data_IF_224309739601
#
_entry.id   IF_224309739601
#
_cell.length_a   1.000
_cell.length_b   1.000
_cell.length_c   1.000
_cell.angle_alpha   90.00
_cell.angle_beta   90.00
_cell.angle_gamma   90.00
#
_symmetry.space_group_name_H-M   'P 1'
#
loop_
_entity.id
_entity.type
_entity.pdbx_description
1 polymer ?
#
# COMPACT_ATOMS: atom_id res chain seq x y z
N UNK A 1 -23.25 -57.50 -18.17
CA UNK A 1 -22.11 -57.20 -17.65
C UNK A 1 -21.14 -55.71 -18.07
N UNK A 2 -21.01 -55.21 -18.89
CA UNK A 2 -20.86 -54.13 -19.63
C UNK A 2 -21.15 -53.00 -19.06
N UNK A 3 -22.41 -52.41 -17.90
CA UNK A 3 -22.63 -51.48 -16.86
C UNK A 3 -22.02 -51.28 -15.63
N UNK A 4 -21.23 -52.22 -15.00
CA UNK A 4 -20.43 -52.46 -13.88
C UNK A 4 -19.07 -52.28 -13.76
N UNK A 5 -17.99 -52.48 -15.21
CA UNK A 5 -17.04 -52.28 -15.57
C UNK A 5 -16.71 -50.60 -15.51
N UNK A 6 -18.03 -49.76 -16.09
CA UNK A 6 -17.75 -48.56 -16.37
C UNK A 6 -17.70 -47.27 -15.47
N UNK A 7 -18.37 -48.48 -14.34
CA UNK A 7 -18.53 -47.50 -13.29
C UNK A 7 -17.41 -47.90 -11.84
N UNK A 8 -16.72 -48.77 -12.31
CA UNK A 8 -15.26 -48.80 -11.45
C UNK A 8 -14.14 -47.60 -12.07
N UNK A 9 -14.29 -47.74 -13.32
CA UNK A 9 -13.09 -47.08 -14.46
C UNK A 9 -13.49 -45.08 -13.44
N UNK A 10 -15.33 -45.17 -13.75
CA UNK A 10 -15.25 -43.69 -13.23
C UNK A 10 -14.96 -43.08 -11.91
N UNK A 11 -14.90 -44.21 -10.93
CA UNK A 11 -14.60 -43.83 -9.37
C UNK A 11 -12.86 -43.70 -9.13
N UNK A 12 -12.19 -44.48 -10.32
CA UNK A 12 -10.99 -44.10 -9.69
C UNK A 12 -10.20 -43.39 -10.95
N UNK A 13 -10.57 -41.98 -11.54
CA UNK A 13 -10.30 -41.39 -11.97
C UNK A 13 -10.84 -39.93 -11.17
N UNK A 14 -11.63 -40.30 -9.99
CA UNK A 14 -12.31 -38.91 -8.96
C UNK A 14 -10.73 -39.15 -8.18
N UNK A 15 -10.02 -40.37 -7.57
CA UNK A 15 -8.75 -40.23 -6.58
C UNK A 15 -7.74 -39.59 -6.97
N UNK A 16 -7.32 -39.11 -8.29
CA UNK A 16 -6.12 -38.77 -8.41
C UNK A 16 -5.66 -36.92 -8.79
N UNK A 17 -6.98 -36.27 -8.19
CA UNK A 17 -7.12 -34.91 -8.47
C UNK A 17 -6.22 -34.52 -6.74
N UNK A 18 -4.59 -34.22 -7.38
CA UNK A 18 -4.09 -33.68 -6.04
C UNK A 18 -4.44 -32.23 -5.36
N UNK A 19 -5.07 -32.51 -4.21
CA UNK A 19 -5.18 -31.04 -3.82
C UNK A 19 -4.24 -30.18 -3.67
N UNK A 20 -4.23 -29.55 -4.52
CA UNK A 20 -3.54 -28.44 -4.45
C UNK A 20 -3.89 -27.48 -3.69
N UNK A 21 -3.49 -27.30 -2.59
CA UNK A 21 -4.01 -26.28 -1.26
C UNK A 21 -3.56 -25.11 -2.31
N UNK A 22 -4.03 -24.29 -2.66
CA UNK A 22 -3.81 -22.81 -3.48
C UNK A 22 -3.14 -22.14 -2.12
N UNK A 23 -1.94 -21.95 -1.46
CA UNK A 23 -1.62 -21.47 -0.86
C UNK A 23 -2.21 -19.93 -1.52
N UNK A 24 -2.71 -19.44 -0.55
CA UNK A 24 -3.26 -17.69 -0.61
C UNK A 24 -1.83 -17.42 0.17
N UNK A 25 -1.33 -16.76 -1.65
CA UNK A 25 -0.05 -16.41 -1.54
C UNK A 25 0.00 -14.94 -0.79
N UNK A 26 -0.88 -14.26 0.11
CA UNK A 26 -1.32 -12.99 0.40
C UNK A 26 -2.22 -13.34 1.87
N UNK A 27 -2.14 -14.66 2.53
CA UNK A 27 -2.49 -14.62 4.11
C UNK A 27 -1.99 -13.96 4.80
N UNK A 28 -2.12 -12.99 5.37
CA UNK A 28 -1.50 -12.33 6.89
C UNK A 28 -1.42 -13.29 7.99
N UNK A 29 -0.08 -13.42 7.80
CA UNK A 29 0.54 -14.42 9.24
C UNK A 29 -0.13 -14.14 10.76
N UNK A 30 -0.45 -15.02 11.41
CA UNK A 30 -1.34 -15.55 12.79
C UNK A 30 -0.32 -14.89 13.73
N UNK A 31 1.00 -14.24 13.52
CA UNK A 31 1.94 -13.79 14.45
C UNK A 31 1.77 -12.15 13.72
N UNK A 32 0.78 -11.44 13.23
CA UNK A 32 0.68 -10.25 12.76
C UNK A 32 -0.85 -9.90 13.45
N UNK A 33 -0.45 -9.01 14.29
CA UNK A 33 -1.66 -8.28 15.20
C UNK A 33 -2.15 -7.21 15.07
N UNK A 34 -2.95 -6.97 14.63
CA UNK A 34 -3.98 -5.11 14.87
C UNK A 34 -3.53 -4.53 16.18
N UNK A 35 -3.17 -3.57 16.21
CA UNK A 35 -3.20 -2.48 17.73
C UNK A 35 -3.46 -1.39 17.32
N UNK A 36 -4.43 -1.20 16.38
CA UNK A 36 -5.27 0.15 15.84
C UNK A 36 -6.15 0.37 16.81
N UNK A 37 -6.54 -0.16 17.92
CA UNK A 37 -7.53 0.04 19.43
C UNK A 37 -6.62 0.51 20.53
N UNK A 38 -5.24 -0.26 20.39
CA UNK A 38 -4.39 0.07 21.13
C UNK A 38 -3.35 1.01 20.84
N UNK A 39 -2.96 1.59 20.38
CA UNK A 39 -2.07 2.27 19.39
C UNK A 39 -2.10 3.51 20.43
N UNK A 40 -1.29 4.66 21.16
CA UNK A 40 -0.93 5.61 21.89
C UNK A 40 -1.57 6.75 21.00
N UNK A 41 -1.03 6.66 19.74
CA UNK A 41 -0.79 7.76 18.42
C UNK A 41 -2.24 7.22 17.58
N UNK A 42 -2.86 8.27 17.34
CA UNK A 42 -3.77 8.18 16.51
C UNK A 42 -3.18 8.42 15.02
N UNK A 43 -3.49 7.67 14.43
CA UNK A 43 -3.31 7.28 12.59
C UNK A 43 -3.88 9.19 12.33
N UNK A 44 -3.56 10.32 12.00
CA UNK A 44 -4.07 11.08 10.92
C UNK A 44 -3.99 10.37 9.98
N UNK A 45 -4.96 9.86 9.46
CA UNK A 45 -5.55 9.12 8.54
C UNK A 45 -5.86 10.94 7.73
N UNK A 46 -4.85 11.47 7.12
CA UNK A 46 -5.01 12.02 6.04
C UNK A 46 -5.70 11.47 4.91
N UNK A 47 -7.33 10.86 5.03
CA UNK A 47 -7.86 10.44 4.24
C UNK A 47 -7.30 11.18 2.64
N UNK A 48 -6.68 11.03 1.97
CA UNK A 48 -6.49 11.75 0.85
C UNK A 48 -7.48 11.73 0.32
N UNK A 49 -7.97 12.92 0.26
CA UNK A 49 -9.37 13.52 -0.63
C UNK A 49 -9.27 12.69 -2.00
N UNK A 50 -9.08 11.83 -2.23
CA UNK A 50 -9.52 11.42 -3.92
C UNK A 50 -10.32 12.75 -4.80
N UNK A 51 -9.56 13.40 -5.41
CA UNK A 51 -10.86 14.22 -5.47
C UNK A 51 -11.38 13.80 -7.63
N UNK A 52 -12.71 13.27 -7.83
CA UNK A 52 -13.53 12.93 -8.70
C UNK A 52 -13.35 13.97 -9.56
N UNK A 53 -13.25 13.41 -10.72
CA UNK A 53 -13.19 14.36 -12.16
C UNK A 53 -14.75 15.03 -12.50
N UNK A 54 -15.07 15.90 -12.17
CA UNK A 54 -16.64 16.58 -12.64
C UNK A 54 -16.75 16.00 -14.70
N UNK A 55 -17.84 16.41 -14.94
CA UNK A 55 -18.19 15.68 -16.25
C UNK A 55 -17.17 16.48 -17.15
N UNK A 56 -16.87 17.79 -17.30
CA UNK A 56 -16.17 18.72 -18.40
C UNK A 56 -15.02 18.00 -18.14
N UNK A 57 -14.37 17.52 -16.98
CA UNK A 57 -13.18 17.13 -16.71
C UNK A 57 -13.05 15.60 -16.99
N UNK A 58 -13.85 14.82 -16.90
CA UNK A 58 -13.90 13.29 -17.46
C UNK A 58 -13.96 13.89 -19.17
N UNK A 59 -14.57 14.23 -19.91
CA UNK A 59 -14.95 14.73 -20.91
C UNK A 59 -13.30 15.07 -21.91
N UNK A 60 -12.61 15.97 -20.47
CA UNK A 60 -11.15 16.36 -20.89
C UNK A 60 -10.54 15.26 -21.05
N UNK A 61 -9.96 14.60 -20.17
CA UNK A 61 -9.19 13.34 -19.62
C UNK A 61 -9.45 12.51 -20.73
N UNK A 62 -10.81 11.98 -21.30
CA UNK A 62 -10.71 11.10 -22.73
C UNK A 62 -10.26 11.55 -23.87
N UNK A 63 -10.14 13.13 -24.12
CA UNK A 63 -9.34 13.18 -25.24
C UNK A 63 -7.92 13.17 -25.45
N UNK A 64 -7.14 12.82 -24.17
CA UNK A 64 -5.64 12.26 -23.81
C UNK A 64 -5.71 10.33 -24.18
N UNK A 65 -4.12 10.43 -25.12
CA UNK A 65 -3.59 9.09 -25.51
C UNK A 65 -3.43 8.27 -24.20
N UNK A 66 -2.91 9.24 -23.04
CA UNK A 66 -2.22 8.41 -21.77
C UNK A 66 -3.77 8.74 -20.74
N UNK A 67 -3.56 7.52 -20.08
CA UNK A 67 -4.14 7.92 -19.04
C UNK A 67 -3.41 8.83 -18.06
N UNK A 68 -4.78 9.68 -17.19
CA UNK A 68 -4.19 10.81 -15.80
C UNK A 68 -5.06 10.34 -15.13
N UNK A 69 -4.58 9.76 -13.70
CA UNK A 69 -4.78 9.37 -12.71
C UNK A 69 -4.56 10.47 -11.59
N UNK A 70 -3.26 11.14 -11.54
CA UNK A 70 -2.88 12.07 -10.74
C UNK A 70 -4.16 12.92 -9.69
N UNK A 71 -4.57 12.84 -8.88
CA UNK A 71 -5.92 13.58 -8.17
C UNK A 71 -5.41 14.75 -8.22
N UNK A 72 -4.21 15.33 -7.43
CA UNK A 72 -3.97 16.43 -8.04
C UNK A 72 -3.72 17.54 -9.26
N UNK A 73 -4.10 16.80 -10.42
CA UNK A 73 -4.32 17.18 -11.72
C UNK A 73 -5.19 17.05 -11.79
N UNK A 74 -6.40 16.30 -11.30
CA UNK A 74 -7.69 16.58 -11.22
C UNK A 74 -8.14 17.35 -11.03
N UNK A 75 -8.17 17.54 -9.53
CA UNK A 75 -8.32 18.95 -8.71
C UNK A 75 -7.71 20.30 -9.17
N UNK A 76 -6.47 20.66 -9.71
CA UNK A 76 -7.03 21.80 -10.26
C UNK A 76 -7.28 21.80 -11.92
N UNK A 77 -7.71 20.32 -12.74
CA UNK A 77 -8.51 20.80 -13.80
C UNK A 77 -10.14 20.98 -13.58
N UNK A 78 -10.92 19.94 -12.31
CA UNK A 78 -11.77 20.63 -12.01
C UNK A 78 -12.10 22.14 -11.41
N UNK A 79 -11.05 22.29 -10.64
CA UNK A 79 -11.28 23.97 -10.29
C UNK A 79 -10.76 25.48 -11.51
N UNK A 80 -10.08 24.68 -12.66
CA UNK A 80 -10.40 25.04 -13.69
C UNK A 80 -11.40 25.54 -14.96
N UNK A 81 -11.30 26.92 -15.03
CA UNK A 81 -12.89 27.30 -15.75
C UNK A 81 -12.49 28.00 -17.52
N UNK A 82 -12.79 27.01 -17.74
CA UNK A 82 -12.52 27.66 -19.72
C UNK A 82 -13.87 27.63 -20.50
N UNK A 83 -14.01 29.02 -20.55
CA UNK A 83 -15.38 29.41 -21.44
C UNK A 83 -15.18 29.71 -22.67
N UNK A 84 -15.17 29.36 -23.63
CA UNK A 84 -14.48 29.85 -25.03
C UNK A 84 -16.01 30.24 -25.46
N UNK A 85 -15.82 31.77 -25.79
CA UNK A 85 -16.72 32.42 -26.55
C UNK A 85 -17.64 31.79 -27.39
N UNK A 86 -18.86 31.61 -28.12
CA UNK A 86 -19.33 30.86 -28.91
C UNK A 86 -19.05 30.94 -30.52
N UNK A 87 -18.55 32.09 -30.64
CA UNK A 87 -18.62 32.90 -31.88
C UNK A 87 -16.68 33.05 -32.47
N UNK A 88 -15.83 32.51 -31.23
CA UNK A 88 -14.08 32.79 -31.71
C UNK A 88 -13.82 31.73 -33.07
N UNK A 89 -14.00 32.30 -33.79
CA UNK A 89 -13.99 31.78 -34.92
C UNK A 89 -12.26 32.15 -35.13
N UNK A 90 -11.30 31.30 -35.50
CA UNK A 90 -9.84 31.59 -35.19
C UNK A 90 -9.00 31.33 -34.19
N UNK A 91 -9.45 31.50 -33.01
CA UNK A 91 -8.71 31.75 -31.84
C UNK A 91 -8.32 29.92 -31.53
N UNK A 92 -6.75 30.29 -31.15
CA UNK A 92 -6.02 28.99 -31.35
C UNK A 92 -4.90 29.29 -30.01
N UNK A 93 -5.27 28.96 -28.79
CA UNK A 93 -4.53 28.88 -27.92
C UNK A 93 -3.47 27.52 -26.83
N UNK A 94 -2.71 27.57 -26.34
CA UNK A 94 -2.08 26.51 -25.70
C UNK A 94 -1.45 26.87 -24.19
N UNK A 95 -1.91 25.97 -23.58
CA UNK A 95 -2.00 26.34 -22.22
C UNK A 95 -1.00 25.86 -21.18
N UNK A 96 0.10 25.48 -21.10
CA UNK A 96 1.08 25.00 -20.24
C UNK A 96 0.91 24.55 -18.74
N UNK A 97 0.23 23.69 -18.94
CA UNK A 97 0.16 23.15 -16.86
C UNK A 97 1.19 23.27 -16.40
N UNK A 98 2.47 22.55 -17.07
CA UNK A 98 3.81 21.72 -16.19
C UNK A 98 3.57 20.42 -16.65
N UNK A 99 4.84 19.80 -16.02
CA UNK A 99 5.42 18.48 -15.67
C UNK A 99 4.71 17.99 -14.67
N UNK A 100 3.89 16.51 -14.78
CA UNK A 100 3.50 15.71 -13.80
C UNK A 100 3.43 14.46 -13.59
N UNK A 101 3.58 13.93 -12.84
CA UNK A 101 3.17 12.34 -12.47
C UNK A 101 1.91 12.41 -13.15
N UNK A 102 1.71 11.44 -14.18
CA UNK A 102 0.25 11.06 -14.85
C UNK A 102 -0.30 9.56 -14.25
N UNK A 103 0.41 8.90 -14.54
CA UNK A 103 0.16 7.93 -14.42
C UNK A 103 1.08 6.81 -13.40
N UNK A 104 0.57 5.50 -12.37
CA UNK A 104 1.65 4.69 -12.01
C UNK A 104 0.91 3.18 -12.11
N UNK A 105 1.51 2.37 -12.86
CA UNK A 105 1.44 0.82 -12.95
C UNK A 105 2.45 0.33 -12.29
N UNK A 106 1.78 -0.55 -10.98
CA UNK A 106 2.38 -1.59 -10.36
C UNK A 106 2.88 -2.82 -10.99
N UNK A 107 4.29 -3.04 -11.22
CA UNK A 107 4.74 -4.67 -12.20
C UNK A 107 4.64 -5.56 -10.68
N UNK A 108 5.15 -5.14 -9.49
CA UNK A 108 5.33 -6.18 -8.40
C UNK A 108 5.25 -5.43 -6.84
N UNK A 109 4.42 -6.42 -6.32
CA UNK A 109 3.83 -6.16 -4.61
C UNK A 109 4.00 -7.26 -4.05
N UNK A 110 5.10 -6.76 -2.96
CA UNK A 110 5.72 -8.26 -1.86
C UNK A 110 5.31 -7.08 -0.20
N UNK A 111 4.69 -7.89 0.19
CA UNK A 111 4.94 -7.77 1.91
C UNK A 111 6.09 -8.22 2.52
N UNK A 112 6.57 -7.71 3.00
CA UNK A 112 7.74 -8.01 4.09
C UNK A 112 7.32 -7.44 5.89
N UNK A 113 6.96 -8.73 6.43
CA UNK A 113 6.00 -9.02 7.36
C UNK A 113 7.23 -8.61 8.48
N UNK A 114 8.93 -8.76 8.61
CA UNK A 114 9.64 -7.98 9.58
C UNK A 114 10.71 -7.49 8.85
N UNK A 115 9.97 -6.27 8.34
CA UNK A 115 10.84 -4.88 7.99
C UNK A 115 11.34 -4.30 8.85
N UNK A 116 10.70 -3.62 10.28
CA UNK A 116 11.97 -2.82 11.03
C UNK A 116 11.25 -3.62 12.61
N UNK A 117 12.82 -3.83 12.85
CA UNK A 117 11.91 -3.94 14.58
C UNK A 117 12.10 -2.34 15.41
N UNK A 118 10.87 -2.16 15.61
CA UNK A 118 10.45 -1.12 16.69
C UNK A 118 10.28 -1.07 18.11
N UNK A 119 10.59 -2.49 18.70
CA UNK A 119 10.61 -3.13 20.13
C UNK A 119 11.19 -4.36 20.40
N UNK A 120 11.59 -4.27 21.75
CA UNK A 120 11.68 -5.73 21.83
C UNK A 120 11.47 -6.07 24.05
N UNK A 121 10.99 -6.90 24.19
CA UNK A 121 10.14 -6.82 25.67
C UNK A 121 11.09 -7.60 25.81
N UNK A 122 11.86 -7.65 26.89
CA UNK A 122 12.66 -9.12 27.76
C UNK A 122 11.77 -9.36 29.47
N UNK A 123 11.63 -10.70 29.47
CA UNK A 123 11.50 -10.96 30.95
C UNK A 123 12.17 -12.78 31.06
N UNK A 124 13.68 -12.49 31.93
CA UNK A 124 14.21 -13.24 32.73
C UNK A 124 13.48 -14.23 33.54
N UNK A 125 13.59 -15.46 33.46
CA UNK A 125 12.85 -16.23 34.76
C UNK A 125 13.98 -17.35 35.47
N UNK A 126 15.20 -16.59 35.08
CA UNK A 126 16.20 -17.88 35.67
C UNK A 126 15.97 -18.02 37.33
N UNK A 127 15.67 -17.22 38.47
CA UNK A 127 15.67 -17.51 39.25
C UNK A 127 14.24 -17.63 39.86
N UNK A 128 12.96 -17.59 39.09
CA UNK A 128 11.63 -18.37 39.69
C UNK A 128 11.31 -19.35 39.71
N UNK A 129 10.48 -19.43 40.91
CA UNK A 129 9.26 -20.77 41.02
C UNK A 129 8.71 -21.03 40.59
N UNK A 130 8.24 -20.18 39.56
CA UNK A 130 6.99 -20.53 38.75
C UNK A 130 7.17 -20.00 37.23
N UNK A 131 5.92 -20.42 36.24
CA UNK A 131 6.34 -19.51 34.84
C UNK A 131 5.75 -18.58 35.11
N UNK A 132 5.89 -17.91 34.59
CA UNK A 132 5.61 -16.04 33.68
C UNK A 132 5.43 -15.76 33.02
N UNK A 133 4.59 -14.52 32.90
CA UNK A 133 4.06 -14.78 31.45
C UNK A 133 4.71 -12.89 31.00
N UNK A 134 5.03 -12.81 29.52
CA UNK A 134 5.58 -11.72 29.33
C UNK A 134 4.43 -11.16 28.07
N UNK A 135 4.31 -9.82 28.10
CA UNK A 135 3.41 -9.00 26.76
C UNK A 135 4.08 -8.14 26.12
N UNK A 136 3.66 -7.33 25.08
CA UNK A 136 3.72 -6.25 24.25
C UNK A 136 3.89 -5.13 25.07
N UNK A 137 4.74 -4.42 25.12
CA UNK A 137 4.53 -2.96 25.79
C UNK A 137 5.65 -2.33 25.09
N UNK A 138 5.07 -1.52 24.30
CA UNK A 138 6.20 -0.33 23.14
C UNK A 138 6.71 0.43 24.55
N UNK A 139 7.91 0.42 24.35
CA UNK A 139 8.94 1.38 25.55
C UNK A 139 9.37 3.06 24.99
N UNK A 140 9.28 3.34 23.79
CA UNK A 140 9.61 4.23 23.36
C UNK A 140 8.55 4.33 22.32
N UNK A 141 8.32 5.49 21.43
CA UNK A 141 7.74 6.11 20.15
C UNK A 141 8.39 5.34 19.04
N UNK A 142 7.93 5.01 18.09
CA UNK A 142 8.27 4.66 17.13
C UNK A 142 7.82 4.83 15.62
N UNK A 143 8.90 5.73 15.10
CA UNK A 143 8.16 6.44 13.27
C UNK A 143 8.66 5.22 12.24
N UNK A 144 8.07 4.58 11.50
CA UNK A 144 8.30 4.28 10.60
C UNK A 144 8.66 4.67 9.32
N UNK A 145 9.17 5.12 8.45
CA UNK A 145 9.46 6.34 7.41
C UNK A 145 9.59 5.38 5.97
N UNK A 146 8.48 5.24 5.26
CA UNK A 146 8.56 5.03 3.61
C UNK A 146 9.45 5.49 2.69
N UNK A 147 9.97 5.03 1.75
CA UNK A 147 10.63 5.88 1.16
C UNK A 147 10.41 5.45 -0.29
N UNK A 148 10.87 6.38 -1.35
CA UNK A 148 11.00 6.04 -3.30
C UNK A 148 12.72 6.33 -2.95
N UNK A 149 12.89 4.95 -2.87
CA UNK A 149 14.20 4.06 -3.62
C UNK A 149 15.17 5.04 -4.93
N UNK A 150 14.08 5.74 -5.29
CA UNK A 150 14.91 6.25 -7.16
C UNK A 150 13.91 7.86 -6.43
N UNK A 151 15.10 8.63 -7.26
CA UNK A 151 14.88 10.70 -7.01
C UNK A 151 13.99 10.82 -8.21
N UNK A 152 12.99 11.31 -7.76
CA UNK A 152 11.37 11.82 -8.76
C UNK A 152 11.15 13.09 -8.94
N UNK A 153 10.42 13.59 -9.76
CA UNK A 153 9.83 14.62 -9.74
C UNK A 153 8.20 14.90 -9.17
N UNK A 154 7.85 15.50 -8.49
CA UNK A 154 6.31 15.91 -7.87
C UNK A 154 6.17 14.58 -6.71
N UNK A 155 7.36 14.34 -6.03
CA UNK A 155 7.55 13.16 -4.88
C UNK A 155 5.80 12.91 -4.23
N UNK A 156 5.36 13.92 -3.93
CA UNK A 156 4.23 14.09 -3.12
C UNK A 156 2.61 13.23 -3.71
N UNK A 157 2.81 13.48 -5.19
CA UNK A 157 2.01 13.63 -6.06
C UNK A 157 2.24 12.01 -6.20
N UNK A 158 3.18 11.37 -6.64
CA UNK A 158 3.31 10.06 -6.97
C UNK A 158 3.46 9.04 -5.47
N UNK A 159 3.70 9.22 -4.49
CA UNK A 159 3.15 8.98 -3.33
C UNK A 159 1.62 8.58 -3.04
N UNK A 160 1.00 10.06 -3.59
CA UNK A 160 -0.51 9.25 -3.22
C UNK A 160 -0.88 8.15 -4.27
N UNK A 161 -0.71 8.67 -5.52
CA UNK A 161 -0.69 7.89 -6.75
C UNK A 161 -0.26 5.89 -6.64
N UNK A 162 0.95 5.67 -5.59
CA UNK A 162 1.20 4.52 -5.19
C UNK A 162 0.54 4.09 -3.80
N UNK A 163 0.37 4.84 -2.87
CA UNK A 163 -0.61 4.57 -1.81
C UNK A 163 -1.95 3.34 -2.49
N UNK A 164 -2.45 4.45 -3.21
CA UNK A 164 -3.98 4.46 -3.81
C UNK A 164 -3.69 2.80 -4.83
N UNK A 165 -2.45 2.97 -5.64
CA UNK A 165 -2.39 1.81 -6.55
C UNK A 165 -2.25 0.11 -5.47
N UNK A 166 -1.60 0.60 -4.19
CA UNK A 166 -1.00 -0.99 -3.80
C UNK A 166 -2.38 -1.35 -2.83
N UNK A 167 -3.38 -0.22 -2.70
CA UNK A 167 -4.94 -0.38 -1.58
C UNK A 167 -5.92 -0.61 -2.30
N UNK A 168 -5.85 -0.65 -3.78
CA UNK A 168 -6.81 -1.47 -4.99
C UNK A 168 -6.55 -2.87 -4.70
N UNK A 169 -4.96 -2.99 -4.97
CA UNK A 169 -5.06 -4.90 -4.45
C UNK A 169 -4.91 -5.51 -3.63
N UNK A 170 -4.42 -4.45 -2.11
CA UNK A 170 -4.30 -5.18 -1.43
C UNK A 170 -5.31 -4.33 -0.17
N UNK A 171 -6.39 -4.99 0.38
CA UNK A 171 -6.80 -4.01 1.85
C UNK A 171 -5.72 -3.67 2.93
N UNK A 172 -4.60 -2.98 2.97
CA UNK A 172 -3.91 -3.17 4.01
C UNK A 172 -3.54 -1.28 4.42
N UNK A 173 -3.77 -1.51 5.54
CA UNK A 173 -3.52 0.22 5.60
C UNK A 173 -2.26 0.78 6.03
N UNK A 174 -1.61 0.94 4.20
CA UNK A 174 -0.23 1.45 4.11
C UNK A 174 -0.26 3.17 4.04
N UNK A 175 1.07 2.92 3.94
CA UNK A 175 0.82 5.26 3.88
C UNK A 175 2.64 5.19 3.94
N UNK A 176 2.89 5.94 3.40
CA UNK A 176 4.60 6.45 3.80
C UNK A 176 5.02 6.95 5.33
N UNK A 177 4.35 6.75 6.30
CA UNK A 177 5.02 6.72 7.57
C UNK A 177 3.78 6.18 8.65
N UNK A 178 4.61 5.14 8.85
CA UNK A 178 3.27 4.67 10.70
C UNK A 178 4.16 4.99 11.69
N UNK A 179 3.42 4.95 12.42
CA UNK A 179 3.93 5.79 13.95
C UNK A 179 3.44 5.13 14.92
N UNK A 180 4.09 3.93 15.78
CA UNK A 180 3.08 3.04 17.33
C UNK A 180 3.92 4.38 18.21
N UNK A 181 2.96 4.50 18.85
CA UNK A 181 3.18 5.13 20.47
C UNK A 181 3.61 4.95 21.45
N UNK A 182 4.24 5.59 21.99
CA UNK A 182 4.79 4.69 23.54
C UNK A 182 3.82 4.64 24.07
N UNK A 183 3.86 3.38 24.92
CA UNK A 183 2.69 3.04 26.04
C UNK A 183 2.02 2.10 25.25
N UNK A 184 1.89 1.57 23.47
CA UNK A 184 0.86 0.85 23.60
C UNK A 184 1.14 -0.72 23.91
N UNK A 185 0.40 -0.76 24.63
CA UNK A 185 -0.37 -2.10 24.77
C UNK A 185 -0.82 -3.30 24.76
N UNK A 186 -0.60 -4.44 24.02
CA UNK A 186 -1.46 -5.87 23.72
C UNK A 186 -2.00 -6.48 25.56
N UNK A 187 -3.13 -7.07 25.36
CA UNK A 187 -3.30 -8.46 26.32
C UNK A 187 -2.64 -9.76 25.95
N UNK A 188 -2.44 -9.79 25.13
CA UNK A 188 -2.07 -11.25 24.24
C UNK A 188 -0.53 -11.30 25.16
N UNK A 189 -0.57 -12.20 26.00
CA UNK A 189 1.18 -12.98 26.93
C UNK A 189 1.23 -14.69 26.00
N UNK A 190 3.09 -14.30 26.14
CA UNK A 190 3.40 -15.41 26.19
C UNK A 190 4.15 -16.45 27.21
N UNK A 191 4.58 -17.12 27.40
CA UNK A 191 5.01 -17.95 28.61
C UNK A 191 6.63 -18.06 28.53
N UNK A 192 7.00 -17.28 29.82
CA UNK A 192 8.48 -17.75 30.05
C UNK A 192 8.62 -18.62 31.18
N UNK A 193 9.10 -19.97 30.41
CA UNK A 193 9.08 -21.25 32.05
C UNK A 193 10.21 -20.90 32.63
N UNK A 194 10.42 -21.41 33.99
CA UNK A 194 11.47 -21.07 34.40
C UNK A 194 13.00 -21.51 34.04
N UNK A 195 13.73 -21.07 34.72
CA UNK A 195 15.00 -21.06 34.22
C UNK A 195 15.45 -20.61 32.52
N UNK A 196 14.51 -19.68 32.21
CA UNK A 196 14.36 -19.09 30.56
C UNK A 196 14.48 -17.64 30.55
N UNK A 197 15.14 -17.17 29.97
CA UNK A 197 14.91 -16.01 28.93
C UNK A 197 14.05 -15.98 28.25
N UNK A 198 12.93 -14.94 28.10
CA UNK A 198 11.99 -14.86 27.27
C UNK A 198 12.16 -13.59 25.94
N UNK A 199 12.31 -13.42 25.16
CA UNK A 199 12.24 -12.60 24.43
C UNK A 199 11.16 -11.72 23.07
N UNK A 200 10.71 -11.14 23.53
CA UNK A 200 9.22 -10.83 22.31
C UNK A 200 9.80 -9.65 21.58
N UNK A 201 9.76 -9.50 19.93
CA UNK A 201 10.24 -8.15 19.06
C UNK A 201 9.06 -8.43 18.70
N UNK A 202 8.70 -6.96 18.79
CA UNK A 202 7.90 -6.52 17.53
C UNK A 202 8.57 -5.87 16.00
N UNK A 203 8.10 -5.87 15.08
CA UNK A 203 8.02 -5.19 13.53
C UNK A 203 6.85 -4.87 13.04
N UNK A 204 7.76 -3.33 12.45
CA UNK A 204 6.84 -2.96 12.07
C UNK A 204 6.98 -3.86 10.36
N UNK A 205 5.97 -4.36 9.80
CA UNK A 205 5.65 -4.53 8.70
C UNK A 205 5.76 -3.85 7.44
N UNK A 206 6.10 -3.95 6.29
CA UNK A 206 5.98 -2.79 4.76
C UNK A 206 5.62 -3.84 3.60
N UNK A 207 4.79 -2.60 3.03
CA UNK A 207 4.62 -3.51 1.43
C UNK A 207 6.09 -2.74 0.73
N UNK A 208 6.73 -3.62 -0.36
CA UNK A 208 7.41 -3.28 -1.32
C UNK A 208 6.53 -3.21 -2.72
N UNK A 209 6.67 -2.17 -3.07
CA UNK A 209 5.76 -1.75 -4.54
C UNK A 209 6.65 -1.27 -5.26
N UNK A 210 7.17 -2.27 -6.39
CA UNK A 210 7.52 -2.29 -7.59
C UNK A 210 6.79 -1.76 -9.26
N UNK A 211 7.05 -0.53 -9.54
CA UNK A 211 6.06 -0.26 -10.55
C UNK A 211 7.15 0.65 -11.65
N UNK A 212 6.02 1.15 -12.37
CA UNK A 212 6.24 2.34 -13.33
C UNK A 212 5.50 3.47 -13.41
N UNK A 213 6.81 4.97 -13.06
CA UNK A 213 5.68 5.88 -13.19
C UNK A 213 5.83 6.07 -14.84
N UNK A 214 4.43 7.09 -15.39
CA UNK A 214 4.50 7.81 -16.25
C UNK A 214 4.70 9.05 -16.17
N UNK A 215 5.57 10.00 -16.74
CA UNK A 215 5.75 11.49 -16.20
C UNK A 215 4.89 12.58 -17.77
N UNK A 216 4.80 13.90 -17.96
CA UNK A 216 4.42 14.29 -19.16
C UNK A 216 4.58 15.60 -18.97
N UNK A 217 4.79 16.51 -20.10
CA UNK A 217 4.16 17.75 -19.68
C UNK A 217 2.73 18.16 -20.23
N UNK A 218 1.75 18.68 -19.62
CA UNK A 218 0.72 19.02 -20.13
C UNK A 218 -0.02 20.03 -20.20
N UNK A 219 -0.72 20.12 -21.40
CA UNK A 219 -1.12 21.28 -22.16
C UNK A 219 -2.56 21.17 -22.26
N UNK A 220 -3.45 22.27 -22.25
CA UNK A 220 -4.35 22.14 -22.58
C UNK A 220 -4.77 23.05 -24.13
N UNK A 221 -5.00 22.22 -24.95
CA UNK A 221 -5.63 23.16 -26.21
C UNK A 221 -6.86 23.65 -26.68
N UNK A 222 -6.59 24.73 -27.20
CA UNK A 222 -8.16 25.31 -27.49
C UNK A 222 -8.37 26.01 -28.89
N UNK A 223 -9.18 25.08 -29.75
CA UNK A 223 -9.44 25.86 -31.17
C UNK A 223 -11.22 26.28 -31.32
N UNK A 224 -11.15 27.12 -31.23
CA UNK A 224 -12.38 28.09 -31.05
C UNK A 224 -13.13 27.06 -30.34
N UNK A 225 -14.43 26.56 -30.12
CA UNK A 225 -14.99 25.31 -29.03
C UNK A 225 -14.33 24.26 -28.34
N UNK A 226 -13.71 23.91 -29.30
CA UNK A 226 -13.21 22.26 -29.06
C UNK A 226 -11.39 22.64 -27.75
N UNK A 227 -12.15 22.05 -26.56
CA UNK A 227 -10.86 21.86 -25.30
C UNK A 227 -10.54 20.59 -25.89
N UNK A 228 -9.10 20.17 -25.65
CA UNK A 228 -8.26 18.99 -25.72
C UNK A 228 -6.96 19.11 -24.65
N UNK A 229 -6.41 17.89 -23.57
CA UNK A 229 -5.62 17.90 -23.26
C UNK A 229 -4.19 16.98 -24.24
N UNK A 230 -3.49 17.39 -24.38
CA UNK A 230 -2.62 17.18 -25.25
C UNK A 230 -0.45 16.66 -24.01
N UNK A 231 -0.51 16.18 -24.13
CA UNK A 231 0.51 15.86 -23.50
C UNK A 231 2.16 15.56 -24.67
N UNK A 232 3.10 16.18 -23.54
CA UNK A 232 4.21 15.97 -24.56
C UNK A 232 4.87 15.79 -24.05
N UNK A 233 6.36 15.59 -24.46
CA UNK A 233 8.00 15.00 -23.79
C UNK A 233 7.50 13.78 -22.42
N UNK A 234 6.91 12.72 -22.82
CA UNK A 234 6.63 11.34 -21.95
C UNK A 234 7.91 10.95 -21.89
N UNK A 235 7.73 10.69 -20.02
CA UNK A 235 8.74 9.98 -19.98
C UNK A 235 8.46 8.72 -19.05
N UNK A 236 9.20 7.64 -18.69
CA UNK A 236 8.78 6.36 -18.00
C UNK A 236 9.96 5.95 -16.88
N UNK A 237 9.49 6.20 -15.87
CA UNK A 237 10.64 5.76 -14.99
C UNK A 237 10.16 4.52 -13.71
N UNK A 238 11.29 3.45 -13.50
CA UNK A 238 11.34 2.59 -13.07
C UNK A 238 10.79 3.37 -11.44
N UNK A 239 9.58 3.06 -10.56
CA UNK A 239 9.80 3.67 -8.71
C UNK A 239 9.90 2.33 -8.18
N UNK A 240 10.56 2.30 -6.90
CA UNK A 240 10.49 1.02 -5.87
C UNK A 240 9.89 2.24 -4.76
N UNK A 241 9.04 1.71 -3.84
CA UNK A 241 8.67 1.98 -3.03
C UNK A 241 8.68 1.56 -1.88
N UNK A 242 9.12 1.67 -0.77
CA UNK A 242 8.62 1.26 0.76
C UNK A 242 7.14 1.66 1.26
N UNK A 243 6.19 0.71 1.95
CA UNK A 243 5.43 1.78 2.59
C UNK A 243 4.88 0.96 3.80
N UNK A 244 5.38 1.14 5.26
CA UNK A 244 4.66 0.66 6.25
C UNK A 244 3.35 0.19 6.27
N UNK A 245 3.07 -0.86 6.66
CA UNK A 245 1.77 -1.39 7.47
C UNK A 245 1.03 -0.45 8.81
N UNK A 246 0.07 0.61 8.64
CA UNK A 246 0.07 1.03 10.12
C UNK A 246 -0.95 0.01 10.80
N UNK A 247 -0.41 0.64 11.74
CA UNK A 247 -1.24 -0.20 13.11
C UNK A 247 -1.37 -1.74 13.03
N UNK A 248 -0.34 -2.80 11.99
CA UNK A 248 -0.43 -3.84 12.30
C UNK A 248 0.72 -4.41 12.64
N UNK A 249 1.55 -5.17 13.60
CA UNK A 249 2.59 -5.40 14.25
C UNK A 249 2.73 -7.26 13.91
N UNK A 250 3.96 -7.52 13.18
CA UNK A 250 4.32 -9.04 13.26
C UNK A 250 5.05 -9.35 14.53
N UNK A 251 5.12 -10.44 15.17
CA UNK A 251 5.26 -10.50 16.49
C UNK A 251 6.35 -11.82 16.51
N UNK A 252 7.71 -11.95 16.79
CA UNK A 252 8.76 -12.96 17.49
C UNK A 252 8.83 -13.02 18.76
N UNK A 253 8.32 -14.31 19.12
CA UNK A 253 8.80 -14.85 20.93
C UNK A 253 9.98 -15.89 20.05
N UNK A 254 10.25 -15.66 20.98
CA UNK A 254 12.27 -16.59 21.48
C UNK A 254 12.48 -16.72 23.01
N UNK A 255 12.84 -17.60 22.70
CA UNK A 255 13.21 -18.43 23.98
C UNK A 255 14.67 -18.67 24.26
N UNK A 256 15.73 -17.93 25.04
CA UNK A 256 16.92 -18.69 25.35
C UNK A 256 17.36 -19.57 26.86
N UNK A 257 17.78 -20.49 26.30
CA UNK A 257 18.98 -21.43 27.79
C UNK A 257 19.38 -20.23 27.75
N UNK A 258 20.68 -19.77 29.50
CA UNK A 258 21.27 -19.03 29.61
C UNK A 258 22.62 -19.69 29.73
#
# INVERSE_FOLDING_TARGET
MEKLGLSIVLAFMLLSIPLIAQQKENAIPDNVISIEKENTKQISDNNEETTEPNKEVKELLETSDIDIENPALIQLLNETSIKPTPFSIGYRAEVFLGNWPLHYKIKDQKTEWQFQQINANEYNNQGGEKKESIYYHQLEESRVVGALTTKVKGTDQLQQMIVAKVKEKEDLPVSFSATVGKGTRLSNTYDVPVGKKGTLKAYMPAVKATGEATYGEVYIQLKGTKKQIVIKNVTKQEVNAFLPISNHLYFQYTQTDS
#
